data_IF_282233736957
#
_entry.id   IF_282233736957
#
_cell.length_a   1.000
_cell.length_b   1.000
_cell.length_c   1.000
_cell.angle_alpha   90.00
_cell.angle_beta   90.00
_cell.angle_gamma   90.00
#
_symmetry.space_group_name_H-M   'P 1'
#
loop_
_entity.id
_entity.type
_entity.pdbx_description
1 polymer ?
#
# COMPACT_ATOMS: atom_id res chain seq x y z
N UNK A 1 -6.70 -34.88 -36.66
CA UNK A 1 -6.70 -33.58 -35.78
C UNK A 1 -5.01 -33.22 -34.80
N UNK A 2 -4.17 -32.53 -35.07
CA UNK A 2 -2.82 -32.53 -35.15
C UNK A 2 -2.73 -32.18 -33.38
N UNK A 3 -1.93 -33.30 -32.74
CA UNK A 3 -2.32 -32.93 -31.31
C UNK A 3 -1.08 -32.46 -31.34
N UNK A 4 -1.19 -31.31 -30.95
CA UNK A 4 -0.25 -29.82 -30.45
C UNK A 4 0.61 -29.48 -29.41
N UNK A 5 1.58 -30.04 -29.76
CA UNK A 5 3.13 -29.55 -28.74
C UNK A 5 2.62 -29.42 -27.18
N UNK A 6 2.48 -30.28 -26.64
CA UNK A 6 2.56 -30.02 -25.27
C UNK A 6 3.59 -29.80 -23.94
N UNK A 7 4.73 -30.23 -24.99
CA UNK A 7 5.76 -30.43 -23.84
C UNK A 7 7.02 -28.98 -23.85
N UNK A 8 6.90 -28.12 -24.69
CA UNK A 8 7.75 -26.71 -24.98
C UNK A 8 6.61 -25.95 -24.00
N UNK A 9 5.47 -25.91 -23.24
CA UNK A 9 5.04 -25.03 -22.50
C UNK A 9 5.21 -25.70 -20.91
N UNK A 10 5.76 -26.80 -20.80
CA UNK A 10 5.72 -27.59 -19.60
C UNK A 10 7.21 -27.34 -19.22
N UNK A 11 7.95 -27.43 -20.40
CA UNK A 11 9.52 -27.40 -19.69
C UNK A 11 9.51 -25.26 -18.74
N UNK A 12 9.00 -24.38 -19.76
CA UNK A 12 9.47 -22.85 -19.35
C UNK A 12 8.43 -22.69 -17.90
N UNK A 13 7.08 -23.11 -17.79
CA UNK A 13 6.37 -23.19 -16.99
C UNK A 13 6.52 -24.10 -15.27
N UNK A 14 7.38 -25.10 -15.80
CA UNK A 14 8.22 -25.68 -14.85
C UNK A 14 9.53 -24.37 -14.16
N UNK A 15 10.26 -24.27 -15.28
CA UNK A 15 11.85 -23.45 -14.82
C UNK A 15 11.31 -22.14 -13.80
N UNK A 16 10.15 -21.74 -15.18
CA UNK A 16 8.96 -20.26 -14.31
C UNK A 16 8.79 -20.58 -12.66
N UNK A 17 8.36 -21.48 -12.61
CA UNK A 17 8.00 -21.70 -10.94
C UNK A 17 9.43 -22.12 -10.00
N UNK A 18 10.31 -22.54 -10.69
CA UNK A 18 11.48 -22.76 -9.48
C UNK A 18 12.25 -21.34 -9.51
N UNK A 19 12.18 -20.95 -10.54
CA UNK A 19 12.81 -19.46 -10.44
C UNK A 19 11.98 -18.26 -9.61
N UNK A 20 10.76 -18.59 -9.35
CA UNK A 20 9.39 -17.65 -8.85
C UNK A 20 10.02 -18.26 -7.50
N UNK A 21 10.16 -19.75 -7.23
CA UNK A 21 10.48 -19.67 -5.58
C UNK A 21 11.66 -18.96 -4.91
N UNK A 22 12.77 -19.54 -5.78
CA UNK A 22 14.25 -18.69 -5.75
C UNK A 22 14.37 -17.06 -5.20
N UNK A 23 13.23 -16.26 -6.38
CA UNK A 23 13.30 -14.88 -6.25
C UNK A 23 12.74 -14.83 -4.58
N UNK A 24 11.37 -14.91 -4.65
CA UNK A 24 10.96 -14.87 -3.29
C UNK A 24 11.17 -14.92 -2.49
N UNK A 25 12.47 -16.40 -2.41
CA UNK A 25 13.49 -16.41 -1.36
C UNK A 25 14.79 -15.32 -1.04
N UNK A 26 14.52 -14.90 -2.55
CA UNK A 26 16.15 -13.68 -2.30
C UNK A 26 15.42 -12.26 -1.99
N UNK A 27 14.44 -12.17 -2.11
CA UNK A 27 13.24 -11.02 -2.08
C UNK A 27 13.19 -11.01 -0.35
N UNK A 28 12.82 -11.87 -0.05
CA UNK A 28 12.68 -12.21 1.83
C UNK A 28 14.27 -12.17 2.47
N UNK A 29 15.16 -12.51 1.90
CA UNK A 29 16.50 -12.35 2.52
C UNK A 29 16.56 -10.69 2.40
N UNK A 30 16.47 -10.31 1.06
CA UNK A 30 17.02 -8.49 0.93
C UNK A 30 16.23 -7.63 1.83
N UNK A 31 15.06 -7.97 1.63
CA UNK A 31 14.04 -7.17 2.74
C UNK A 31 14.77 -7.25 4.45
N UNK A 32 15.16 -8.66 4.60
CA UNK A 32 15.70 -8.60 5.92
C UNK A 32 16.81 -8.04 6.48
N UNK A 33 17.88 -7.88 5.37
CA UNK A 33 19.20 -7.13 5.26
C UNK A 33 18.81 -5.72 5.13
N UNK A 34 17.87 -5.27 4.76
CA UNK A 34 17.62 -3.79 4.89
C UNK A 34 17.10 -3.24 6.07
N UNK A 35 16.57 -4.06 6.65
CA UNK A 35 15.59 -3.73 8.20
C UNK A 35 16.67 -3.92 8.69
N UNK A 36 18.15 -4.70 9.01
CA UNK A 36 19.39 -4.61 9.57
C UNK A 36 20.25 -3.28 9.49
N UNK A 37 19.97 -2.61 8.22
CA UNK A 37 20.98 -1.62 7.44
C UNK A 37 20.38 -0.24 8.52
N UNK A 38 18.30 -0.28 8.16
CA UNK A 38 18.30 0.74 9.35
C UNK A 38 18.07 1.06 10.32
N UNK A 39 17.97 -0.46 11.52
CA UNK A 39 18.73 -0.56 12.89
C UNK A 39 19.71 -0.01 13.05
N UNK A 40 20.81 -0.53 12.37
CA UNK A 40 22.35 0.00 12.63
C UNK A 40 22.17 1.71 12.16
N UNK A 41 21.72 2.00 10.86
CA UNK A 41 21.25 3.69 11.09
C UNK A 41 20.99 4.23 12.82
N UNK A 42 19.85 3.72 12.69
CA UNK A 42 19.14 4.13 13.87
C UNK A 42 19.87 4.01 15.26
N UNK A 43 20.75 3.12 15.15
CA UNK A 43 22.12 2.85 16.39
C UNK A 43 22.99 4.29 16.36
N UNK A 44 23.62 4.50 15.27
CA UNK A 44 24.27 5.47 14.74
C UNK A 44 24.06 7.16 15.06
N UNK A 45 22.62 7.32 14.46
CA UNK A 45 22.03 8.38 15.06
C UNK A 45 21.43 8.40 16.47
N UNK A 46 21.99 7.28 17.54
CA UNK A 46 21.32 7.33 18.91
C UNK A 46 20.09 7.39 19.27
N UNK A 47 18.98 6.88 18.57
CA UNK A 47 17.39 6.92 18.26
C UNK A 47 17.24 5.77 19.73
N UNK A 48 16.41 6.44 20.69
CA UNK A 48 16.22 6.14 21.91
C UNK A 48 15.33 4.44 22.09
N UNK A 49 15.19 4.22 20.51
CA UNK A 49 15.47 2.42 20.63
C UNK A 49 15.62 2.49 18.96
N UNK A 50 16.39 1.56 18.41
CA UNK A 50 16.87 1.46 16.95
C UNK A 50 15.83 0.44 16.47
N UNK A 51 14.47 -0.46 16.56
CA UNK A 51 14.00 -1.12 16.60
C UNK A 51 12.52 -0.41 16.25
N UNK A 52 12.85 0.62 16.48
CA UNK A 52 11.53 2.02 16.49
C UNK A 52 11.98 2.10 14.34
N UNK A 53 11.19 1.71 13.61
CA UNK A 53 10.66 2.70 12.06
C UNK A 53 9.82 3.26 12.18
N UNK A 54 9.53 4.12 11.34
CA UNK A 54 8.48 4.81 9.82
C UNK A 54 8.57 4.59 8.78
N UNK A 55 7.12 4.30 8.52
CA UNK A 55 6.71 3.76 7.28
C UNK A 55 6.27 4.52 6.09
N UNK A 56 6.04 4.78 5.22
CA UNK A 56 5.00 5.01 3.93
C UNK A 56 4.46 4.16 3.74
N UNK A 57 3.12 3.98 3.34
CA UNK A 57 2.82 2.72 2.82
C UNK A 57 1.87 2.49 1.46
N UNK A 58 1.81 2.00 0.15
CA UNK A 58 1.09 2.17 -0.37
C UNK A 58 0.74 0.72 -0.86
N UNK A 59 -0.43 0.84 -1.96
CA UNK A 59 -1.02 -0.39 -2.14
C UNK A 59 -1.27 -0.30 -3.79
N UNK A 60 -0.90 -0.67 -4.40
CA UNK A 60 -1.13 -0.97 -5.91
C UNK A 60 -2.07 -2.15 -6.77
N UNK A 61 -3.13 -1.74 -6.90
CA UNK A 61 -4.30 -3.25 -7.73
C UNK A 61 -3.85 -3.21 -9.24
N UNK A 62 -3.63 -4.20 -9.70
CA UNK A 62 -4.04 -4.94 -11.37
C UNK A 62 -4.87 -3.96 -11.97
N UNK A 63 -5.88 -2.98 -11.51
CA UNK A 63 -6.70 -3.09 -12.18
C UNK A 63 -6.16 -1.12 -12.45
N UNK A 64 -6.96 -0.61 -13.59
CA UNK A 64 -6.42 1.06 -13.22
C UNK A 64 -8.03 1.61 -12.81
N UNK A 65 -8.86 1.16 -12.53
CA UNK A 65 -10.42 1.42 -12.06
C UNK A 65 -10.81 0.25 -10.78
N UNK A 66 -11.20 0.93 -9.94
CA UNK A 66 -11.57 0.10 -8.98
C UNK A 66 -13.15 0.74 -8.61
N UNK A 67 -13.86 0.33 -9.80
CA UNK A 67 -15.25 0.74 -10.17
C UNK A 67 -16.24 0.68 -9.14
N UNK A 68 -15.92 -0.66 -7.83
CA UNK A 68 -16.78 -0.42 -7.01
C UNK A 68 -15.69 -0.97 -6.13
N UNK A 69 -15.81 0.10 -4.93
CA UNK A 69 -15.03 -0.19 -3.74
C UNK A 69 -15.91 -1.37 -2.79
N UNK A 70 -17.72 -1.32 -3.13
CA UNK A 70 -18.10 -2.48 -2.08
C UNK A 70 -18.71 -3.70 -2.83
N UNK A 71 -18.48 -4.35 -2.33
CA UNK A 71 -18.62 -6.25 -2.95
C UNK A 71 -19.97 -5.97 -3.32
N UNK A 72 -20.52 -7.50 -4.39
CA UNK A 72 -19.59 -8.16 -5.16
C UNK A 72 -19.24 -7.09 -6.31
N UNK A 73 -17.60 -7.30 -6.45
CA UNK A 73 -18.36 -6.71 -8.39
C UNK A 73 -16.37 -6.19 -8.47
N UNK A 74 -15.17 -6.34 -7.70
CA UNK A 74 -14.02 -5.98 -7.49
C UNK A 74 -12.90 -6.38 -8.47
N UNK A 75 -12.94 -5.44 -9.65
CA UNK A 75 -12.59 -6.00 -10.95
C UNK A 75 -10.85 -6.44 -10.74
N UNK A 76 -9.93 -5.87 -9.80
CA UNK A 76 -9.17 -6.40 -9.92
C UNK A 76 -8.65 -8.04 -8.88
N UNK A 77 -7.70 -8.47 -9.72
CA UNK A 77 -7.60 -9.73 -9.03
C UNK A 77 -6.60 -9.66 -8.70
N UNK A 78 -5.32 -8.87 -8.29
CA UNK A 78 -4.30 -9.10 -7.32
C UNK A 78 -4.15 -7.26 -6.75
N UNK A 79 -3.24 -7.46 -6.03
CA UNK A 79 -2.62 -6.13 -5.54
C UNK A 79 -1.35 -6.35 -4.65
N UNK A 80 -0.58 -5.44 -4.79
CA UNK A 80 0.53 -5.45 -4.11
C UNK A 80 1.05 -4.69 -3.25
N UNK A 81 0.89 -4.76 -2.23
CA UNK A 81 1.30 -3.54 -0.74
C UNK A 81 2.92 -3.50 -0.39
N UNK A 82 3.52 -2.59 -0.50
CA UNK A 82 5.02 -1.81 0.22
C UNK A 82 4.65 -1.08 1.00
N UNK A 83 5.85 -1.53 2.11
CA UNK A 83 6.06 -0.69 3.07
C UNK A 83 7.65 -0.08 2.89
N UNK A 84 7.82 1.39 2.56
CA UNK A 84 8.76 1.66 2.33
C UNK A 84 9.26 2.78 3.58
N UNK A 85 10.14 2.30 4.02
CA UNK A 85 10.92 3.35 5.45
C UNK A 85 11.35 4.46 5.11
N UNK A 86 11.16 5.60 5.99
CA UNK A 86 11.39 6.84 6.07
C UNK A 86 12.42 7.28 6.55
N UNK A 87 12.88 6.26 7.35
CA UNK A 87 14.33 6.74 8.90
C UNK A 87 15.17 7.27 8.21
N UNK A 88 15.74 6.71 7.06
CA UNK A 88 16.83 6.72 6.10
C UNK A 88 16.77 7.79 4.82
N UNK A 89 17.57 7.93 4.27
CA UNK A 89 17.58 8.88 2.79
C UNK A 89 17.82 8.03 1.64
N UNK A 90 17.79 6.21 2.08
CA UNK A 90 18.03 5.38 1.19
C UNK A 90 16.45 5.03 1.15
N UNK A 91 15.48 4.78 1.74
CA UNK A 91 14.08 4.74 1.55
C UNK A 91 13.64 3.09 1.31
N UNK A 92 14.54 2.42 2.06
CA UNK A 92 14.65 0.74 1.53
C UNK A 92 13.46 0.46 1.87
N UNK A 93 12.82 -0.79 1.42
CA UNK A 93 11.69 -1.43 1.29
C UNK A 93 12.03 -2.62 2.45
N UNK A 94 11.42 -2.31 3.60
CA UNK A 94 11.49 -3.71 4.43
C UNK A 94 10.58 -4.77 4.54
N UNK A 95 9.32 -4.26 3.61
CA UNK A 95 8.37 -5.59 3.72
C UNK A 95 7.20 -5.20 2.65
N UNK A 96 7.18 -6.09 2.04
CA UNK A 96 6.00 -6.52 0.89
C UNK A 96 5.55 -7.19 0.48
N UNK A 97 4.03 -7.21 0.34
CA UNK A 97 2.97 -8.09 0.21
C UNK A 97 2.19 -8.49 -1.06
N UNK A 98 2.25 -9.82 -1.46
CA UNK A 98 1.15 -9.94 -2.48
C UNK A 98 0.25 -10.44 -2.53
N UNK A 99 -1.50 -10.02 -2.23
CA UNK A 99 -2.49 -10.65 -2.72
C UNK A 99 -3.15 -11.02 -3.69
N UNK A 100 -3.74 -12.14 -4.31
CA UNK A 100 -3.78 -12.93 -5.47
C UNK A 100 -5.14 -13.47 -5.10
N UNK A 101 -5.77 -13.65 -6.23
CA UNK A 101 -7.43 -14.51 -6.23
C UNK A 101 -7.02 -15.93 -7.53
N UNK A 102 -6.08 -15.48 -7.60
CA UNK A 102 -5.58 -16.20 -9.41
C UNK A 102 -4.77 -17.37 -8.46
N UNK A 103 -5.75 -19.02 -9.04
CA UNK A 103 -5.13 -20.08 -9.42
C UNK A 103 -5.69 -21.06 -10.49
N UNK A 104 -4.73 -21.29 -10.81
CA UNK A 104 -5.04 -22.17 -12.41
C UNK A 104 -5.15 -23.27 -12.30
N UNK A 105 -5.38 -23.89 -10.87
CA UNK A 105 -5.97 -25.72 -11.00
C UNK A 105 -7.25 -25.28 -9.98
N UNK A 106 -7.33 -23.84 -9.83
CA UNK A 106 -8.27 -24.32 -9.03
C UNK A 106 -9.55 -23.74 -10.00
N UNK A 107 -9.22 -22.50 -11.30
CA UNK A 107 -9.97 -22.44 -12.08
C UNK A 107 -10.74 -23.41 -12.92
N UNK A 108 -9.41 -24.70 -12.97
CA UNK A 108 -9.80 -25.75 -13.66
C UNK A 108 -10.67 -26.87 -13.30
N UNK A 109 -10.77 -26.88 -12.08
CA UNK A 109 -11.45 -27.37 -11.16
C UNK A 109 -13.00 -26.97 -11.06
N UNK A 110 -12.80 -25.93 -10.92
CA UNK A 110 -14.58 -25.27 -10.83
C UNK A 110 -15.21 -25.58 -12.72
N UNK A 111 -14.02 -25.08 -13.44
CA UNK A 111 -14.91 -25.41 -14.90
C UNK A 111 -15.09 -27.07 -15.24
N UNK A 112 -14.51 -28.13 -14.11
CA UNK A 112 -15.03 -29.28 -14.20
C UNK A 112 -16.49 -29.47 -13.50
N UNK A 113 -16.96 -28.65 -12.93
CA UNK A 113 -18.32 -28.78 -11.50
C UNK A 113 -17.72 -28.54 -10.28
N UNK A 114 -16.41 -28.44 -9.74
CA UNK A 114 -16.05 -28.89 -8.40
C UNK A 114 -16.32 -27.71 -7.58
N UNK A 115 -16.85 -27.57 -6.70
CA UNK A 115 -17.39 -26.75 -5.45
C UNK A 115 -15.63 -26.21 -5.06
N UNK A 116 -14.92 -25.47 -5.74
CA UNK A 116 -13.34 -25.51 -5.65
C UNK A 116 -13.43 -23.73 -4.86
N UNK A 117 -13.62 -23.17 -3.89
CA UNK A 117 -13.42 -21.52 -3.62
C UNK A 117 -12.31 -21.09 -3.08
N UNK A 118 -10.79 -21.87 -3.67
CA UNK A 118 -9.70 -21.90 -3.68
C UNK A 118 -9.23 -20.66 -2.70
N UNK A 119 -9.21 -20.72 -1.03
CA UNK A 119 -8.05 -20.36 0.09
C UNK A 119 -6.51 -20.46 -0.38
N UNK A 120 -6.28 -21.06 -1.00
CA UNK A 120 -5.92 -22.40 -0.23
C UNK A 120 -6.45 -23.84 -0.79
N UNK A 121 -7.86 -24.10 -0.89
CA UNK A 121 -8.68 -25.16 -1.20
C UNK A 121 -8.39 -26.56 -2.14
N UNK A 122 -7.07 -26.84 -2.15
CA UNK A 122 -6.65 -27.76 -3.28
C UNK A 122 -5.32 -28.17 -2.93
N UNK A 123 -4.60 -29.29 -3.56
CA UNK A 123 -3.17 -29.48 -3.50
C UNK A 123 -2.43 -28.83 -4.71
N UNK A 124 -1.47 -27.74 -4.48
CA UNK A 124 -0.67 -26.69 -5.99
C UNK A 124 -1.77 -25.33 -5.91
N UNK A 125 -2.33 -25.18 -4.81
CA UNK A 125 -3.39 -23.89 -5.02
C UNK A 125 -2.22 -23.01 -4.91
N UNK A 126 -2.56 -21.96 -5.57
CA UNK A 126 -1.37 -20.76 -5.86
C UNK A 126 -2.12 -19.23 -5.08
N UNK A 127 -3.44 -19.31 -4.74
CA UNK A 127 -4.36 -18.05 -4.44
C UNK A 127 -3.75 -17.69 -3.12
N UNK A 128 -3.84 -16.60 -2.49
CA UNK A 128 -3.46 -15.70 -1.46
C UNK A 128 -5.23 -15.76 -0.68
N UNK A 129 -5.74 -15.80 -1.81
CA UNK A 129 -7.32 -15.22 -1.39
C UNK A 129 -8.57 -15.68 -2.37
N UNK A 130 -9.36 -16.34 -1.40
CA UNK A 130 -10.75 -16.74 -1.91
C UNK A 130 -10.91 -15.53 -3.52
N UNK A 131 -11.30 -16.21 -4.48
CA UNK A 131 -12.40 -15.66 -5.70
C UNK A 131 -12.75 -14.46 -5.19
N UNK A 132 -13.68 -14.74 -4.02
CA UNK A 132 -14.53 -13.82 -3.97
C UNK A 132 -14.58 -13.09 -2.75
N UNK A 133 -13.61 -12.60 -2.59
CA UNK A 133 -12.73 -12.33 -1.11
C UNK A 133 -12.20 -10.49 -1.26
N UNK A 134 -12.29 -9.84 -0.50
CA UNK A 134 -11.57 -8.10 -1.03
C UNK A 134 -10.57 -8.21 -1.10
N UNK A 135 -9.78 -7.47 -2.15
CA UNK A 135 -8.97 -6.72 -1.70
C UNK A 135 -8.55 -5.44 -1.03
N UNK A 136 -7.56 -5.78 0.21
CA UNK A 136 -8.12 -5.11 1.03
C UNK A 136 -6.20 -4.14 1.61
N UNK A 137 -6.82 -3.25 1.80
CA UNK A 137 -5.10 -2.19 2.48
C UNK A 137 -5.30 -2.30 3.96
N UNK A 138 -6.34 -2.80 4.63
CA UNK A 138 -6.36 -3.30 5.83
C UNK A 138 -5.34 -4.57 6.08
N UNK A 139 -5.83 -5.69 5.34
CA UNK A 139 -5.29 -7.13 5.44
C UNK A 139 -3.79 -6.49 5.14
N UNK A 140 -3.73 -5.93 4.10
CA UNK A 140 -2.06 -5.64 3.64
C UNK A 140 -1.14 -5.02 4.77
N UNK A 141 -1.91 -4.32 5.19
CA UNK A 141 -1.31 -3.16 6.45
C UNK A 141 -1.07 -4.68 7.61
N UNK A 142 -1.81 -5.33 7.93
CA UNK A 142 -2.14 -6.42 9.16
C UNK A 142 -0.59 -7.38 8.47
N UNK A 143 -0.57 -7.91 7.32
CA UNK A 143 0.21 -8.92 6.65
C UNK A 143 2.05 -8.41 7.01
N UNK A 144 2.16 -6.79 6.82
CA UNK A 144 3.83 -6.19 6.56
C UNK A 144 3.59 -6.36 8.29
N UNK A 145 2.69 -5.48 8.88
CA UNK A 145 3.17 -5.50 10.58
C UNK A 145 3.51 -6.45 11.15
N UNK A 146 2.98 -7.95 10.64
CA UNK A 146 3.14 -9.00 11.13
C UNK A 146 4.36 -9.23 11.00
N UNK A 147 5.06 -9.31 9.64
CA UNK A 147 6.46 -9.74 9.21
C UNK A 147 7.41 -8.80 9.65
N UNK A 148 7.19 -7.81 10.03
CA UNK A 148 8.23 -6.57 10.81
C UNK A 148 8.26 -7.04 12.10
N UNK A 149 7.06 -7.43 13.08
CA UNK A 149 6.84 -7.58 14.43
C UNK A 149 7.85 -9.12 14.22
N UNK A 150 7.56 -9.99 13.81
CA UNK A 150 8.27 -10.70 13.70
C UNK A 150 9.92 -10.74 13.45
N UNK A 151 10.01 -9.62 12.99
CA UNK A 151 11.52 -9.41 13.00
C UNK A 151 12.00 -8.25 14.03
N UNK A 152 11.35 -8.37 15.37
CA UNK A 152 11.59 -7.53 16.75
C UNK A 152 11.63 -6.07 15.93
N UNK A 153 11.18 -5.77 15.11
CA UNK A 153 10.45 -3.90 14.51
C UNK A 153 9.26 -3.67 14.85
N UNK A 154 9.23 -2.39 15.39
CA UNK A 154 7.68 -1.67 15.98
C UNK A 154 8.13 -0.50 14.68
N UNK A 155 7.00 -0.01 14.51
CA UNK A 155 6.32 0.73 13.83
C UNK A 155 5.61 2.23 14.38
N UNK A 156 6.31 3.29 14.55
CA UNK A 156 6.00 4.18 14.73
C UNK A 156 4.72 5.14 14.45
N UNK A 157 5.20 5.59 12.86
CA UNK A 157 4.24 6.20 12.14
C UNK A 157 4.40 5.43 10.78
N UNK A 158 3.31 5.14 10.58
CA UNK A 158 2.62 4.44 9.11
C UNK A 158 1.93 6.45 8.25
N UNK A 159 2.86 6.56 6.99
CA UNK A 159 2.32 7.58 6.05
C UNK A 159 1.46 6.94 5.11
N UNK A 160 0.22 6.97 4.98
CA UNK A 160 -0.67 6.29 4.00
C UNK A 160 -1.59 7.49 3.18
N UNK A 161 -1.82 7.13 2.16
CA UNK A 161 -3.31 7.92 1.97
C UNK A 161 -4.28 8.64 2.64
N UNK A 162 -5.46 9.16 2.26
CA UNK A 162 -6.15 10.00 2.79
C UNK A 162 -7.58 8.79 3.77
N UNK A 163 -8.14 8.31 2.70
CA UNK A 163 -8.83 6.84 3.22
C UNK A 163 -7.79 5.78 2.91
N UNK A 164 -6.68 5.89 3.78
CA UNK A 164 -5.93 3.98 3.75
C UNK A 164 -5.99 3.69 4.79
N UNK A 165 -6.42 2.34 5.23
CA UNK A 165 -6.40 1.77 6.08
C UNK A 165 -5.37 0.72 6.70
N UNK A 166 -4.03 0.65 5.93
CA UNK A 166 -3.13 0.02 6.24
C UNK A 166 -2.80 0.29 7.60
N UNK A 167 -2.49 2.02 8.33
CA UNK A 167 -2.30 2.01 9.56
C UNK A 167 -2.31 1.35 10.29
N UNK A 168 -4.02 1.25 10.25
CA UNK A 168 -4.45 0.48 11.54
C UNK A 168 -4.40 -0.99 11.19
N UNK A 169 -4.07 -1.46 10.24
CA UNK A 169 -4.05 -2.91 10.12
C UNK A 169 -2.69 -3.45 10.34
N UNK A 170 -1.35 -2.39 10.51
CA UNK A 170 -0.41 -2.58 11.02
C UNK A 170 -0.27 -2.58 12.58
N UNK A 171 -1.10 -1.61 13.13
CA UNK A 171 -1.18 -1.67 15.06
C UNK A 171 -1.94 -2.50 15.12
N UNK A 172 -3.22 -3.39 14.45
CA UNK A 172 -3.99 -4.59 15.15
C UNK A 172 -3.09 -5.52 15.05
N UNK A 173 -1.61 -5.66 14.36
CA UNK A 173 -0.83 -6.85 13.74
C UNK A 173 0.11 -6.53 15.31
N UNK A 174 0.81 -5.26 15.25
CA UNK A 174 1.71 -5.34 16.48
C UNK A 174 1.54 -5.53 17.90
N UNK A 175 -0.01 -5.29 18.18
CA UNK A 175 -0.70 -5.22 19.22
C UNK A 175 -0.87 -6.58 19.81
N UNK A 176 -0.91 -7.71 18.58
CA UNK A 176 -0.73 -8.92 18.98
C UNK A 176 0.90 -9.03 20.27
N UNK A 177 1.78 -8.93 19.70
CA UNK A 177 3.02 -8.91 20.55
C UNK A 177 3.55 -8.08 21.41
N UNK A 178 2.69 -6.57 20.71
CA UNK A 178 3.03 -5.79 22.14
C UNK A 178 2.03 -4.79 22.51
N UNK A 179 0.82 -5.46 23.35
CA UNK A 179 -0.39 -4.79 23.28
C UNK A 179 -0.64 -3.20 23.52
N UNK A 180 0.10 -2.56 24.50
CA UNK A 180 0.63 -1.61 24.36
C UNK A 180 0.89 -0.48 23.47
N UNK A 181 1.17 -0.77 22.45
CA UNK A 181 1.62 0.15 21.47
C UNK A 181 0.53 0.76 20.36
N UNK A 182 1.17 1.56 19.73
CA UNK A 182 -0.06 2.42 19.11
C UNK A 182 0.86 2.81 18.17
N UNK A 183 0.11 2.64 16.86
CA UNK A 183 0.40 3.15 15.19
C UNK A 183 0.08 4.77 15.40
N UNK A 184 0.93 5.72 14.78
CA UNK A 184 0.21 6.85 14.36
C UNK A 184 0.23 6.98 12.92
N UNK A 185 -1.34 7.11 12.14
CA UNK A 185 -1.34 7.30 11.14
C UNK A 185 -0.86 9.13 10.66
N UNK A 186 -0.01 9.30 9.75
CA UNK A 186 -0.07 10.39 9.22
C UNK A 186 -0.50 10.54 7.72
N UNK A 187 -1.04 11.59 6.92
CA UNK A 187 -1.45 11.44 5.75
C UNK A 187 -0.27 11.87 4.81
N UNK A 188 -0.26 11.45 4.06
CA UNK A 188 0.47 11.33 2.62
C UNK A 188 0.88 13.29 1.74
N UNK A 189 1.70 13.87 2.11
CA UNK A 189 1.69 15.65 1.73
C UNK A 189 0.93 15.83 0.57
N UNK A 190 1.38 14.88 -0.31
CA UNK A 190 0.85 14.72 -1.86
C UNK A 190 -0.76 14.76 -1.86
N UNK A 191 -1.27 14.03 -1.31
CA UNK A 191 -2.58 13.44 -1.35
C UNK A 191 -3.29 14.64 -0.48
N UNK A 192 -3.03 15.14 0.24
CA UNK A 192 -3.53 15.77 1.88
C UNK A 192 -3.44 17.25 0.93
N UNK A 193 -2.26 17.59 0.02
CA UNK A 193 -3.01 18.99 -0.65
C UNK A 193 -3.45 19.17 -1.90
N UNK A 194 -3.56 17.87 -2.23
CA UNK A 194 -4.62 17.29 -3.42
C UNK A 194 -5.80 17.71 -3.07
N UNK A 195 -6.30 17.17 -1.74
CA UNK A 195 -7.43 17.28 -1.14
C UNK A 195 -7.72 18.49 -0.71
N UNK A 196 -7.03 19.09 -0.19
CA UNK A 196 -7.32 20.48 0.39
C UNK A 196 -7.72 22.20 -0.93
N UNK A 197 -6.85 21.34 -1.82
CA UNK A 197 -7.02 21.95 -3.00
C UNK A 197 -8.64 21.82 -4.12
N UNK A 198 -9.42 20.27 -3.45
CA UNK A 198 -10.30 20.04 -4.02
C UNK A 198 -11.53 21.11 -2.89
N UNK A 199 -10.95 20.40 -1.76
CA UNK A 199 -12.05 21.31 -0.86
C UNK A 199 -12.38 22.65 -1.39
N UNK A 200 -11.25 23.30 -1.17
CA UNK A 200 -11.02 24.80 -1.70
C UNK A 200 -11.68 25.17 -2.64
N UNK A 201 -11.67 24.18 -4.25
CA UNK A 201 -12.27 24.72 -5.67
C UNK A 201 -13.65 24.46 -5.28
N UNK A 202 -14.17 23.75 -4.14
CA UNK A 202 -15.76 23.14 -4.22
C UNK A 202 -16.80 24.22 -3.13
N UNK A 203 -15.44 24.82 -2.50
CA UNK A 203 -15.80 25.44 -1.37
C UNK A 203 -16.88 26.39 -1.80
N UNK A 204 -18.17 26.86 -1.32
CA UNK A 204 -18.99 28.15 -1.58
C UNK A 204 -18.63 29.11 -0.86
N UNK A 205 -18.08 29.90 -1.93
CA UNK A 205 -17.38 31.73 -1.09
C UNK A 205 -18.43 32.68 -1.66
N UNK A 206 -19.07 33.36 -0.96
CA UNK A 206 -19.63 34.56 -1.47
C UNK A 206 -19.51 35.11 -3.33
N UNK A 207 -20.54 35.16 -4.01
CA UNK A 207 -20.35 35.63 -5.35
C UNK A 207 -19.66 36.90 -5.81
N UNK A 208 -19.29 38.18 -4.64
CA UNK A 208 -18.49 38.98 -5.13
C UNK A 208 -17.14 38.55 -4.96
N UNK A 209 -16.77 37.76 -4.25
CA UNK A 209 -15.25 36.94 -3.56
C UNK A 209 -14.14 36.98 -4.56
N UNK A 210 -14.20 36.40 -5.47
CA UNK A 210 -13.90 36.35 -6.91
C UNK A 210 -13.90 37.61 -7.88
N UNK A 211 -13.28 38.14 -8.76
CA UNK A 211 -13.54 39.48 -10.03
C UNK A 211 -13.66 38.22 -10.82
N UNK A 212 -14.55 38.63 -12.29
CA UNK A 212 -15.16 38.23 -13.39
C UNK A 212 -16.41 38.22 -13.77
N UNK A 213 -16.05 38.68 -14.63
CA UNK A 213 -17.89 38.93 -15.54
C UNK A 213 -18.82 37.48 -15.66
N UNK A 214 -17.85 36.64 -15.97
CA UNK A 214 -18.52 34.90 -15.88
C UNK A 214 -18.28 34.02 -15.19
N UNK A 215 -19.13 32.77 -14.76
CA UNK A 215 -18.39 31.75 -13.83
C UNK A 215 -17.98 31.24 -14.00
N UNK A 216 -16.87 30.99 -15.42
CA UNK A 216 -15.91 30.33 -16.17
C UNK A 216 -14.86 31.25 -15.63
N UNK A 217 -14.99 32.45 -15.47
CA UNK A 217 -13.93 33.45 -15.28
C UNK A 217 -13.45 33.24 -13.68
N UNK A 218 -14.67 33.64 -13.01
CA UNK A 218 -14.37 33.13 -11.21
C UNK A 218 -14.25 32.23 -10.96
N UNK A 219 -14.61 31.06 -11.79
CA UNK A 219 -13.64 29.73 -11.70
C UNK A 219 -12.35 29.71 -11.90
N UNK A 220 -11.70 29.81 -13.03
CA UNK A 220 -10.24 30.49 -12.93
C UNK A 220 -9.24 31.16 -11.77
N UNK A 221 -10.15 32.57 -11.44
CA UNK A 221 -9.42 32.85 -10.12
C UNK A 221 -9.15 32.35 -9.19
N UNK A 222 -10.74 31.06 -8.97
CA UNK A 222 -11.06 30.04 -7.53
C UNK A 222 -9.88 29.80 -8.07
N UNK A 223 -9.39 28.75 -8.86
CA UNK A 223 -8.88 27.72 -9.14
C UNK A 223 -7.00 27.90 -9.04
N UNK A 224 -6.68 29.45 -9.03
CA UNK A 224 -5.78 30.18 -8.92
C UNK A 224 -5.61 30.24 -7.54
N UNK A 225 -6.29 30.14 -6.47
CA UNK A 225 -6.46 30.85 -4.86
C UNK A 225 -6.35 29.04 -4.63
N UNK A 226 -7.15 28.03 -4.62
CA UNK A 226 -7.04 27.02 -4.32
C UNK A 226 -5.85 26.34 -4.82
N UNK A 227 -4.66 26.65 -5.54
CA UNK A 227 -3.22 26.35 -6.10
C UNK A 227 -2.21 26.87 -5.29
N UNK A 228 -2.50 28.06 -4.60
CA UNK A 228 -1.86 28.86 -3.81
C UNK A 228 -2.16 28.40 -2.09
N UNK A 229 -3.17 27.91 -1.90
CA UNK A 229 -3.52 27.10 -1.27
C UNK A 229 -3.11 26.25 -0.56
N UNK A 230 -2.96 25.16 -2.00
CA UNK A 230 -2.08 24.16 -1.86
C UNK A 230 -0.48 23.85 -1.83
N UNK A 231 -0.03 25.48 -2.76
CA UNK A 231 1.10 25.51 -2.72
C UNK A 231 1.79 26.12 -1.13
N UNK A 232 0.98 26.61 0.03
CA UNK A 232 1.33 27.28 0.87
C UNK A 232 0.71 25.96 2.32
N UNK A 233 -0.17 25.50 1.95
CA UNK A 233 0.03 23.85 2.95
C UNK A 233 1.14 23.25 3.06
N UNK A 234 1.93 23.03 1.92
CA UNK A 234 3.28 22.51 2.00
C UNK A 234 4.86 23.28 2.74
N UNK A 235 4.28 24.89 2.83
CA UNK A 235 5.34 26.01 3.25
C UNK A 235 4.55 25.73 4.88
N UNK A 236 3.35 25.92 5.18
CA UNK A 236 3.08 26.06 6.41
C UNK A 236 3.78 24.78 7.42
N UNK A 237 3.73 24.00 7.29
CA UNK A 237 4.22 22.68 8.08
C UNK A 237 6.21 22.77 8.23
N UNK A 238 6.99 23.61 7.51
CA UNK A 238 8.29 24.06 7.51
C UNK A 238 8.51 25.31 8.27
N UNK A 239 7.67 26.06 8.18
CA UNK A 239 7.37 27.28 9.05
C UNK A 239 7.24 26.91 10.12
N UNK A 240 5.95 26.36 10.33
CA UNK A 240 5.26 25.93 12.01
C UNK A 240 6.55 25.02 12.83
N UNK A 241 7.52 24.16 11.82
CA UNK A 241 8.72 23.75 12.37
C UNK A 241 9.84 24.72 13.02
N UNK A 242 9.90 25.29 12.11
CA UNK A 242 11.27 26.14 12.34
C UNK A 242 10.80 27.39 13.43
N UNK A 243 9.69 27.78 13.74
CA UNK A 243 8.45 28.62 14.89
C UNK A 243 9.10 27.92 16.41
N UNK A 244 9.41 26.61 16.37
CA UNK A 244 9.55 26.20 17.64
C UNK A 244 10.87 25.66 18.16
N UNK A 245 11.97 26.44 17.87
CA UNK A 245 12.95 26.84 18.37
C UNK A 245 13.17 28.07 18.81
#
# INVERSE_FOLDING_TARGET
>A
MPVGNTRARSGVQTLSNQVSAKMRRLNTVNMREKIKAVKFFNETVEAVNPNIINVAVDGRYNSITIGQTKKPGQAASQDIGIACETNTKHKYIPSAVVQHKLCWKGAWLRGKGDTVNCPGGHEGCTASLPVHAPLSEYDMGKSIGTELALQNVLIKYATTDGDGRSAAGIEDSLKILHPMWSVERLADPSHLAATQLRHCYNAKFSDEMFPGKTRLDKGKVKKILSQDVKARCSLIMTTLVTLRR
#
